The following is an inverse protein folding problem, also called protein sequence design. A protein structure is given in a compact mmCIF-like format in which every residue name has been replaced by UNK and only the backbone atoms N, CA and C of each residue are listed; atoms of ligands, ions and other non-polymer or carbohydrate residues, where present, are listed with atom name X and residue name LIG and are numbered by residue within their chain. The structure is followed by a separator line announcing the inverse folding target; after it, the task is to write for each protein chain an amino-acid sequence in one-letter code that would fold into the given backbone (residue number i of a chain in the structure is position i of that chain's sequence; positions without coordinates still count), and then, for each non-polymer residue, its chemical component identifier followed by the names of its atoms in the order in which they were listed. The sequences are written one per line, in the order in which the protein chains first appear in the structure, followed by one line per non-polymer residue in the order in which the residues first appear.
data_IF_879187639327
#
_entry.id   IF_879187639327
#
_cell.length_a   1.000
_cell.length_b   1.000
_cell.length_c   1.000
_cell.angle_alpha   90.00
_cell.angle_beta   90.00
_cell.angle_gamma   90.00
#
_symmetry.space_group_name_H-M   'P 1'
#
loop_
_entity.id
_entity.type
_entity.pdbx_description
1 polymer ?
#
# COMPACT_ATOMS: atom_id res chain seq x y z
N UNK A 1 -3.95 -28.75 -5.21
CA UNK A 1 -4.00 -27.62 -5.53
C UNK A 1 -3.14 -27.76 -7.06
N UNK A 2 -4.04 -27.83 -8.41
CA UNK A 2 -3.67 -27.22 -9.50
C UNK A 2 -3.22 -25.90 -9.82
N UNK A 3 -1.48 -25.39 -9.72
CA UNK A 3 -1.07 -23.98 -10.12
C UNK A 3 -2.34 -23.65 -11.87
N UNK A 4 -2.61 -22.60 -11.59
CA UNK A 4 -3.28 -22.12 -12.86
C UNK A 4 -1.80 -21.93 -13.99
N UNK A 5 -1.72 -22.11 -15.03
CA UNK A 5 -0.98 -21.91 -15.77
C UNK A 5 -0.42 -19.61 -15.95
N UNK A 6 -1.87 -19.36 -16.27
CA UNK A 6 -1.94 -17.97 -16.33
C UNK A 6 -1.05 -17.16 -14.72
N UNK A 7 -1.04 -17.82 -13.49
CA UNK A 7 -0.52 -17.76 -11.88
C UNK A 7 1.03 -17.65 -12.72
N UNK A 8 1.61 -18.47 -13.17
CA UNK A 8 2.76 -18.52 -13.75
C UNK A 8 3.69 -17.76 -14.15
N UNK A 9 2.88 -17.82 -15.34
CA UNK A 9 2.83 -16.12 -16.31
C UNK A 9 3.34 -15.18 -15.43
N UNK A 10 1.94 -14.48 -14.91
CA UNK A 10 2.09 -13.54 -14.38
C UNK A 10 3.32 -13.02 -13.04
N UNK A 11 3.89 -14.23 -12.52
CA UNK A 11 4.86 -14.53 -11.37
C UNK A 11 6.18 -14.06 -12.32
N UNK A 12 6.59 -13.97 -13.04
CA UNK A 12 7.79 -13.68 -14.28
C UNK A 12 7.73 -12.43 -14.16
N UNK A 13 6.78 -11.45 -13.76
CA UNK A 13 6.61 -10.28 -13.28
C UNK A 13 6.65 -9.71 -12.15
N UNK A 14 7.16 -10.95 -10.84
CA UNK A 14 7.38 -10.54 -9.56
C UNK A 14 8.14 -9.22 -9.17
N UNK A 15 7.92 -8.27 -8.32
CA UNK A 15 8.58 -7.57 -7.84
C UNK A 15 8.92 -7.66 -6.20
N UNK A 16 9.82 -7.11 -6.32
CA UNK A 16 10.09 -6.88 -4.42
C UNK A 16 9.76 -5.61 -3.96
N UNK A 17 8.36 -5.34 -3.78
CA UNK A 17 8.06 -4.72 -3.08
C UNK A 17 8.54 -4.24 -2.01
N UNK A 18 8.89 -2.90 -1.00
CA UNK A 18 9.73 -2.64 0.10
C UNK A 18 9.19 -1.30 0.44
N UNK A 19 8.38 -1.61 1.98
CA UNK A 19 7.59 -0.04 2.57
C UNK A 19 8.88 0.78 2.88
N UNK A 20 8.63 2.14 2.17
CA UNK A 20 8.85 3.19 2.33
C UNK A 20 8.84 4.24 3.90
N UNK A 21 9.64 4.16 4.93
CA UNK A 21 9.31 4.77 6.02
C UNK A 21 8.98 6.10 5.88
N UNK A 22 9.64 6.94 5.18
CA UNK A 22 9.54 8.48 4.95
C UNK A 22 8.19 8.81 4.29
N UNK A 23 7.34 7.86 3.54
CA UNK A 23 6.19 8.29 3.04
C UNK A 23 4.96 7.18 4.65
N UNK A 24 5.34 6.19 5.51
CA UNK A 24 4.20 5.40 6.80
C UNK A 24 4.02 7.22 7.10
N UNK A 25 2.52 6.56 7.35
CA UNK A 25 1.72 7.42 8.45
C UNK A 25 2.38 7.39 9.64
N UNK A 26 2.68 8.30 11.08
CA UNK A 26 3.08 8.09 12.56
C UNK A 26 2.65 7.10 13.15
N UNK A 27 0.99 6.38 12.86
CA UNK A 27 0.82 5.32 13.61
C UNK A 27 0.83 3.82 12.78
N UNK A 28 1.86 3.77 11.65
CA UNK A 28 2.21 2.80 11.06
C UNK A 28 3.55 2.11 11.79
N UNK A 29 3.85 0.97 12.23
CA UNK A 29 4.61 0.76 12.65
C UNK A 29 5.29 -0.48 11.41
N UNK A 30 6.52 -0.21 10.62
CA UNK A 30 7.47 -1.19 9.98
C UNK A 30 7.77 -2.39 10.32
N UNK A 31 8.19 -3.52 9.62
CA UNK A 31 8.83 -4.69 10.96
C UNK A 31 10.57 -4.09 9.95
N UNK A 32 11.66 -4.80 10.16
CA UNK A 32 12.93 -4.19 9.86
C UNK A 32 13.59 -4.26 8.38
N UNK A 33 12.61 -5.75 8.07
CA UNK A 33 12.51 -6.16 6.88
C UNK A 33 11.91 -5.00 5.52
N UNK A 34 11.58 -4.48 6.06
CA UNK A 34 10.03 -3.19 5.40
C UNK A 34 9.12 -4.19 5.00
N UNK A 35 8.57 -5.52 4.86
CA UNK A 35 7.99 -6.21 4.54
C UNK A 35 6.46 -6.42 5.08
N UNK A 36 6.57 -6.02 6.39
CA UNK A 36 4.85 -5.98 6.82
C UNK A 36 4.72 -4.78 7.40
N UNK A 37 3.60 -4.44 8.18
CA UNK A 37 2.91 -3.34 8.20
C UNK A 37 2.05 -3.53 9.14
N UNK A 38 1.94 -2.62 10.67
CA UNK A 38 0.62 -3.06 11.45
C UNK A 38 0.57 -1.62 11.65
N UNK A 39 -1.01 -1.64 12.24
CA UNK A 39 -1.20 -0.09 12.94
C UNK A 39 -1.17 -0.45 14.17
N UNK A 40 -0.17 0.88 14.82
CA UNK A 40 -0.35 0.96 16.64
C UNK A 40 -1.32 1.87 17.22
N UNK A 41 -0.92 1.72 18.39
CA UNK A 41 -2.22 2.76 19.04
C UNK A 41 -1.84 4.10 19.41
N UNK A 42 -0.55 4.21 19.34
CA UNK A 42 -0.17 6.04 19.58
C UNK A 42 0.93 6.11 17.75
N UNK A 43 0.69 7.53 17.87
CA UNK A 43 1.17 8.16 17.07
C UNK A 43 3.01 8.07 17.23
N UNK A 44 4.05 7.63 16.39
CA UNK A 44 5.26 8.10 17.00
C UNK A 44 5.93 9.11 16.21
N UNK A 45 6.60 9.56 17.26
CA UNK A 45 7.43 11.30 17.39
C UNK A 45 8.24 11.26 15.90
N UNK A 46 8.03 11.16 14.87
CA UNK A 46 8.56 11.23 13.61
C UNK A 46 8.40 12.47 12.78
N UNK A 47 9.22 12.78 12.07
CA UNK A 47 9.26 14.74 11.24
C UNK A 47 8.16 14.69 10.12
N UNK A 48 7.55 15.54 10.44
CA UNK A 48 6.13 15.87 9.20
C UNK A 48 6.60 16.04 7.84
N UNK A 49 7.57 15.33 7.27
CA UNK A 49 8.11 15.59 5.61
C UNK A 49 7.20 15.55 4.66
N UNK A 50 7.46 16.15 3.31
CA UNK A 50 6.58 16.31 2.61
C UNK A 50 5.68 14.93 2.17
N UNK A 51 6.29 13.72 1.62
CA UNK A 51 5.99 12.31 1.86
C UNK A 51 5.95 11.77 2.67
N UNK A 52 5.32 12.02 3.89
CA UNK A 52 4.25 11.25 4.61
C UNK A 52 3.34 11.71 4.95
N UNK A 53 2.17 10.70 4.72
CA UNK A 53 1.19 10.43 4.86
C UNK A 53 0.51 10.91 6.76
N UNK A 54 0.38 12.26 6.47
CA UNK A 54 -0.17 13.28 8.09
C UNK A 54 -2.00 12.57 8.39
N UNK A 55 -3.22 11.91 7.29
CA UNK A 55 -4.02 11.69 8.12
C UNK A 55 -4.91 10.36 7.56
N UNK A 56 -4.19 10.15 6.29
CA UNK A 56 -4.22 8.97 5.71
C UNK A 56 -3.66 7.66 6.28
N UNK A 57 -4.07 6.56 7.12
CA UNK A 57 -3.07 5.56 7.63
C UNK A 57 -2.38 4.92 6.59
N UNK A 58 -1.45 5.05 5.71
CA UNK A 58 -1.29 4.65 4.75
C UNK A 58 0.34 4.65 4.53
N UNK A 59 1.17 3.77 3.63
CA UNK A 59 2.23 3.73 3.74
C UNK A 59 2.38 3.49 2.11
N UNK A 60 3.74 4.01 1.68
CA UNK A 60 4.08 3.47 -0.12
C UNK A 60 5.27 2.57 -0.15
N UNK A 61 5.17 2.06 -1.04
CA UNK A 61 6.44 1.03 -1.67
C UNK A 61 7.61 1.91 -2.24
N UNK A 62 8.85 1.44 -1.96
CA UNK A 62 9.88 2.59 -2.41
C UNK A 62 10.20 2.48 -3.63
N UNK A 63 9.93 1.66 -4.18
CA UNK A 63 10.19 1.08 -5.83
C UNK A 63 9.17 1.77 -6.79
N UNK A 64 9.19 2.80 -7.41
CA UNK A 64 8.80 3.54 -8.49
C UNK A 64 8.68 2.69 -9.75
N UNK A 65 7.24 2.42 -10.59
CA UNK A 65 6.64 1.78 -11.46
C UNK A 65 6.70 2.77 -12.74
N UNK A 66 7.63 3.00 -14.18
CA UNK A 66 7.56 3.58 -14.83
C UNK A 66 7.26 3.16 -16.50
N UNK A 67 7.39 2.01 -16.77
CA UNK A 67 6.68 1.22 -17.64
C UNK A 67 6.88 -0.21 -17.72
N UNK A 68 6.29 -1.20 -18.34
CA UNK A 68 6.46 -1.96 -18.09
C UNK A 68 5.30 -2.85 -17.12
N UNK A 69 5.47 -4.43 -16.83
CA UNK A 69 4.47 -4.99 -15.89
C UNK A 69 5.02 -5.81 -14.63
N UNK A 70 4.29 -5.19 -13.79
CA UNK A 70 4.68 -5.76 -12.82
C UNK A 70 3.54 -6.78 -11.38
N UNK A 71 3.91 -7.46 -10.84
CA UNK A 71 3.32 -8.17 -9.91
C UNK A 71 3.97 -8.43 -8.52
N UNK A 72 2.88 -8.12 -7.51
CA UNK A 72 3.38 -8.67 -5.94
C UNK A 72 1.90 -8.57 -5.18
N UNK A 73 2.33 -9.58 -4.47
CA UNK A 73 1.87 -10.50 -3.71
C UNK A 73 1.61 -9.50 -2.21
N UNK A 74 0.67 -9.50 -1.59
CA UNK A 74 0.16 -9.12 0.24
C UNK A 74 -0.93 -10.05 0.82
N UNK A 75 -0.10 -10.39 1.91
CA UNK A 75 -0.40 -11.52 3.12
C UNK A 75 -2.11 -11.07 3.76
N UNK A 76 -3.09 -10.89 3.57
CA UNK A 76 -4.08 -9.94 4.42
C UNK A 76 -5.00 -11.02 5.11
N UNK A 77 -4.55 -11.93 5.49
CA UNK A 77 -5.62 -13.51 5.69
C UNK A 77 -5.31 -12.71 7.56
N UNK A 78 -7.05 -12.79 8.08
CA UNK A 78 -7.47 -12.40 9.41
C UNK A 78 -7.15 -11.05 9.20
N UNK A 79 -7.31 -10.48 8.35
CA UNK A 79 -7.53 -9.09 8.92
C UNK A 79 -8.89 -8.36 8.25
N UNK A 80 -9.69 -7.28 8.99
CA UNK A 80 -10.86 -7.38 8.93
C UNK A 80 -11.17 -5.91 8.05
N UNK A 81 -9.80 -5.38 7.91
CA UNK A 81 -9.76 -4.02 7.41
C UNK A 81 -8.46 -3.80 6.69
N UNK A 82 -8.62 -2.94 5.62
CA UNK A 82 -7.35 -2.87 4.47
C UNK A 82 -7.47 -2.48 3.46
N UNK A 83 -6.71 -1.26 3.19
CA UNK A 83 -6.44 -1.23 1.95
C UNK A 83 -5.33 -1.54 0.94
N UNK A 84 -5.05 -1.95 -0.35
CA UNK A 84 -4.06 -2.14 -1.14
C UNK A 84 -4.26 -1.65 -2.63
N UNK A 85 -3.45 -1.13 -3.32
CA UNK A 85 -3.27 -0.82 -4.54
C UNK A 85 -2.14 -0.33 -5.23
N UNK A 86 -2.50 0.46 -6.05
CA UNK A 86 -1.19 1.50 -6.92
C UNK A 86 -1.57 3.04 -6.90
N UNK A 87 -0.69 3.66 -6.79
CA UNK A 87 -0.82 5.42 -6.62
C UNK A 87 0.10 6.32 -8.00
N UNK A 88 -0.43 6.84 -8.45
CA UNK A 88 0.85 7.76 -9.07
C UNK A 88 1.33 8.62 -8.09
N UNK A 89 2.74 8.77 -8.27
CA UNK A 89 3.67 9.26 -7.57
C UNK A 89 3.36 10.72 -6.83
N UNK A 90 2.39 11.39 -7.49
CA UNK A 90 1.72 12.75 -7.41
C UNK A 90 0.53 12.62 -6.87
N UNK A 91 0.23 12.44 -5.84
CA UNK A 91 -0.99 11.83 -5.26
C UNK A 91 -0.75 13.36 -4.00
N UNK A 92 -1.73 13.43 -3.68
CA UNK A 92 -1.62 14.43 -1.92
C UNK A 92 -1.33 13.25 -1.33
N UNK A 93 -0.47 13.86 -0.56
CA UNK A 93 -0.48 12.68 0.89
C UNK A 93 -0.33 14.17 2.43
N UNK A 94 -0.93 15.08 2.20
CA UNK A 94 -1.81 15.88 3.06
C UNK A 94 -2.97 16.32 3.47
N UNK A 95 -3.46 16.45 4.92
CA UNK A 95 -5.10 16.22 5.37
C UNK A 95 -5.63 15.54 4.07
N UNK A 96 -7.04 15.85 4.69
CA UNK A 96 -8.11 14.66 4.07
C UNK A 96 -8.06 14.67 2.39
N UNK A 97 -7.91 12.95 2.12
CA UNK A 97 -7.75 12.89 0.86
C UNK A 97 -8.90 11.92 -0.01
N UNK A 98 -9.32 12.11 -1.32
CA UNK A 98 -10.52 11.08 -1.47
C UNK A 98 -9.68 10.09 -2.58
N UNK A 99 -9.94 8.77 -1.84
CA UNK A 99 -9.79 7.88 -2.81
C UNK A 99 -9.97 7.21 -4.05
N UNK A 100 -9.76 7.64 -5.08
CA UNK A 100 -10.47 7.32 -5.98
C UNK A 100 -9.67 7.55 -7.51
N UNK A 101 -9.97 6.69 -8.62
CA UNK A 101 -9.21 6.88 -9.66
C UNK A 101 -8.46 8.66 -10.47
N UNK A 102 -9.53 9.59 -10.01
CA UNK A 102 -9.13 10.51 -10.70
C UNK A 102 -8.29 11.23 -10.33
N UNK A 103 -7.90 11.11 -8.91
CA UNK A 103 -7.12 11.44 -7.98
C UNK A 103 -5.67 10.83 -7.78
N UNK A 104 -5.74 9.47 -8.68
CA UNK A 104 -4.63 8.82 -9.15
C UNK A 104 -4.52 7.41 -8.10
N UNK A 105 -5.04 6.96 -7.19
CA UNK A 105 -5.16 5.97 -6.96
C UNK A 105 -6.33 4.91 -7.63
N UNK A 106 -6.11 3.71 -7.78
CA UNK A 106 -6.16 2.28 -8.17
C UNK A 106 -5.66 1.47 -7.23
N UNK A 107 -7.16 1.03 -6.30
CA UNK A 107 -6.70 0.61 -5.03
C UNK A 107 -8.57 -0.87 -4.69
N UNK A 108 -8.04 -1.95 -3.87
CA UNK A 108 -8.94 -2.14 -3.69
C UNK A 108 -8.92 -2.35 -1.93
N UNK A 109 -10.25 -2.09 -1.18
CA UNK A 109 -10.55 -2.11 0.41
C UNK A 109 -10.98 -2.34 0.57
N UNK A 110 -11.07 -3.22 1.88
CA UNK A 110 -12.05 -4.23 2.84
C UNK A 110 -12.30 -3.62 3.94
N UNK A 111 -13.41 -3.48 4.59
CA UNK A 111 -13.54 -2.81 5.83
C UNK A 111 -15.25 -3.32 6.34
N UNK A 112 -15.56 -3.82 6.93
CA UNK A 112 -16.88 -3.38 7.28
C UNK A 112 -17.55 -5.21 6.72
N UNK A 113 -16.43 -6.18 6.27
CA UNK A 113 -16.96 -7.35 5.64
C UNK A 113 -17.43 -7.07 4.28
N UNK A 114 -17.14 -5.95 3.58
CA UNK A 114 -17.34 -5.28 2.13
C UNK A 114 -16.39 -5.03 1.68
N UNK A 115 -16.10 -5.59 0.19
CA UNK A 115 -15.09 -5.30 -0.87
C UNK A 115 -15.46 -4.36 -1.52
N UNK A 116 -14.64 -3.15 -1.79
CA UNK A 116 -14.67 -2.48 -2.88
C UNK A 116 -13.37 -1.88 -3.85
N UNK A 117 -13.74 -1.62 -5.07
CA UNK A 117 -12.59 -0.95 -5.46
C UNK A 117 -13.05 0.60 -5.38
N UNK A 118 -11.79 1.17 -5.22
CA UNK A 118 -11.74 3.02 -4.75
C UNK A 118 -10.94 3.35 -5.97
#
# INVERSE_FOLDING_TARGET
MKCCPELETIRKHAVNVTLDPDTAHPQLILSEDRKQVRCGNIEQDLPDNPERFDTCVSVLGKEDFSSGRFYYEVQVKGKTMWTIGVVRESINRKGKVTVSPENGYRTLWLGNGEYRAL
#
